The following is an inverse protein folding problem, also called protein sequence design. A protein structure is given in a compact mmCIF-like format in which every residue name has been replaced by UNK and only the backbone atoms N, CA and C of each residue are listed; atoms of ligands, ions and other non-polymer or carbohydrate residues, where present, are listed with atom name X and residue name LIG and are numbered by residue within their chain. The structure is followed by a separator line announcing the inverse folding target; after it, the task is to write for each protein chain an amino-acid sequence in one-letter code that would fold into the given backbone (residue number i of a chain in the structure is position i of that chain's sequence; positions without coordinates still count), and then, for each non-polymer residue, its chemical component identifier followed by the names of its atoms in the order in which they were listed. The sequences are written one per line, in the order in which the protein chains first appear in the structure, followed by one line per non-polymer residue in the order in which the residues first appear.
data_IF_354835132992
#
_entry.id   IF_354835132992
#
_cell.length_a   1.000
_cell.length_b   1.000
_cell.length_c   1.000
_cell.angle_alpha   90.00
_cell.angle_beta   90.00
_cell.angle_gamma   90.00
#
_symmetry.space_group_name_H-M   'P 1'
#
loop_
_entity.id
_entity.type
_entity.pdbx_description
1 polymer ?
#
# COMPACT_ATOMS: atom_id res chain seq x y z
N UNK A 1 76.48 -13.99 35.23
CA UNK A 1 76.02 -15.33 35.30
C UNK A 1 74.78 -16.24 35.80
N UNK A 2 73.88 -16.60 35.26
CA UNK A 2 72.90 -17.59 35.94
C UNK A 2 71.74 -16.98 35.59
N UNK A 3 70.81 -17.43 34.06
CA UNK A 3 69.57 -18.59 33.96
C UNK A 3 68.50 -18.47 34.33
N UNK A 4 68.15 -18.10 32.87
CA UNK A 4 67.14 -18.94 31.91
C UNK A 4 66.24 -19.72 32.83
N UNK A 5 64.67 -19.32 32.28
CA UNK A 5 63.49 -20.34 32.06
C UNK A 5 62.73 -20.71 32.36
N UNK A 6 61.44 -20.55 32.52
CA UNK A 6 60.30 -20.92 31.90
C UNK A 6 59.53 -21.45 33.48
N UNK A 7 57.68 -20.80 32.80
CA UNK A 7 56.71 -21.90 33.14
C UNK A 7 55.42 -21.06 32.78
N UNK A 8 55.23 -20.77 31.51
CA UNK A 8 53.59 -21.56 30.84
C UNK A 8 52.28 -21.03 31.86
N UNK A 9 52.01 -20.29 30.43
CA UNK A 9 50.46 -20.22 30.18
C UNK A 9 49.41 -20.40 30.85
N UNK A 10 48.41 -19.79 31.05
CA UNK A 10 46.96 -19.21 31.28
C UNK A 10 46.45 -17.96 31.06
N UNK A 11 45.72 -17.24 30.18
CA UNK A 11 44.21 -17.58 29.45
C UNK A 11 43.57 -16.80 29.37
N UNK A 12 42.95 -16.38 28.59
CA UNK A 12 41.62 -15.44 28.20
C UNK A 12 41.52 -13.73 29.37
N UNK A 13 41.19 -12.97 28.77
CA UNK A 13 40.13 -12.60 27.40
C UNK A 13 39.97 -11.13 27.55
N UNK A 14 40.31 -10.81 25.90
CA UNK A 14 40.59 -8.89 25.67
C UNK A 14 39.01 -8.97 26.10
N UNK A 15 38.81 -7.49 26.72
CA UNK A 15 37.47 -6.69 26.28
C UNK A 15 37.81 -5.30 25.68
N UNK A 16 38.40 -4.84 24.82
CA UNK A 16 38.44 -3.75 23.92
C UNK A 16 37.02 -3.03 23.86
N UNK A 17 36.65 -2.14 24.25
CA UNK A 17 35.86 -1.64 24.30
C UNK A 17 35.25 -1.04 22.41
N UNK A 18 34.03 -2.01 22.11
CA UNK A 18 33.77 -1.74 20.44
C UNK A 18 33.37 0.30 20.61
N UNK A 19 34.29 1.17 19.65
CA UNK A 19 34.20 2.16 19.43
C UNK A 19 33.26 1.71 18.61
N UNK A 20 32.10 2.51 18.57
CA UNK A 20 30.92 2.67 17.97
C UNK A 20 31.52 3.59 17.02
N UNK A 21 31.09 3.37 15.67
CA UNK A 21 31.03 3.95 13.94
C UNK A 21 30.18 4.73 14.38
N UNK A 22 30.15 5.81 14.53
CA UNK A 22 28.68 7.14 13.95
C UNK A 22 28.12 6.18 12.62
N UNK A 23 26.98 5.87 12.74
CA UNK A 23 26.13 5.50 11.44
C UNK A 23 25.19 6.87 10.68
N UNK A 24 26.39 7.42 9.92
CA UNK A 24 25.99 8.39 8.79
C UNK A 24 24.66 8.10 8.25
N UNK A 25 23.27 8.71 8.84
CA UNK A 25 22.11 8.31 8.14
C UNK A 25 22.36 8.40 6.47
N UNK A 26 22.42 7.52 6.07
CA UNK A 26 22.44 7.71 4.29
C UNK A 26 20.77 8.11 4.17
N UNK A 27 21.01 9.26 3.52
CA UNK A 27 19.25 10.43 2.82
C UNK A 27 19.34 9.31 1.88
N UNK A 28 18.00 8.29 2.07
CA UNK A 28 17.03 7.29 1.13
C UNK A 28 16.55 8.70 0.17
N UNK A 29 17.08 8.56 -0.93
CA UNK A 29 16.55 9.54 -2.01
C UNK A 29 15.28 8.54 -2.37
N UNK A 30 13.91 9.05 -2.16
CA UNK A 30 13.07 7.59 -2.34
C UNK A 30 13.23 8.29 -4.02
N UNK A 31 13.26 7.03 -4.76
CA UNK A 31 13.07 7.57 -6.14
C UNK A 31 11.66 7.16 -6.38
N UNK A 32 11.19 8.39 -7.06
CA UNK A 32 9.89 8.43 -7.92
C UNK A 32 9.86 7.09 -8.43
N UNK A 33 8.79 6.18 -7.75
CA UNK A 33 8.07 4.71 -8.38
C UNK A 33 8.51 4.99 -9.93
N UNK A 34 9.77 3.86 -10.12
CA UNK A 34 10.05 3.71 -11.24
C UNK A 34 9.60 3.47 -12.58
N UNK A 35 8.03 2.99 -12.34
CA UNK A 35 6.71 2.31 -13.29
C UNK A 35 5.61 1.99 -12.50
N UNK A 36 4.32 2.78 -12.77
CA UNK A 36 3.06 2.14 -11.96
C UNK A 36 2.61 1.45 -13.17
N UNK A 37 2.16 0.24 -12.66
CA UNK A 37 1.48 -0.31 -13.62
C UNK A 37 -0.26 -0.58 -13.28
N UNK A 38 -1.09 -1.14 -14.08
CA UNK A 38 -2.74 -1.44 -13.49
C UNK A 38 -2.97 -2.27 -12.64
N UNK A 39 -1.80 -3.01 -12.47
CA UNK A 39 -1.65 -3.86 -11.12
C UNK A 39 -1.76 -3.48 -9.67
N UNK A 40 -1.60 -1.99 -9.58
CA UNK A 40 -1.04 -1.58 -8.26
C UNK A 40 -2.38 -1.10 -8.10
N UNK A 41 -3.36 -0.67 -9.03
CA UNK A 41 -4.99 -0.26 -8.52
C UNK A 41 -5.44 -1.25 -8.61
N UNK A 42 -5.33 -2.44 -8.04
CA UNK A 42 -6.07 -3.63 -8.26
C UNK A 42 -6.33 -3.55 -6.30
N UNK A 43 -7.56 -3.74 -5.97
CA UNK A 43 -7.38 -3.45 -4.54
C UNK A 43 -9.06 -3.38 -3.94
N UNK A 44 -9.29 -3.63 -2.91
CA UNK A 44 -10.23 -2.71 -2.57
C UNK A 44 -9.79 -1.33 -1.62
N UNK A 45 -10.59 0.00 -2.19
CA UNK A 45 -10.50 1.27 -1.72
C UNK A 45 -11.50 1.69 -1.26
N UNK A 46 -11.38 2.87 0.09
CA UNK A 46 -12.00 3.28 0.83
C UNK A 46 -12.05 4.47 1.89
N UNK A 47 -12.78 5.09 1.32
CA UNK A 47 -12.96 6.84 2.48
C UNK A 47 -13.63 6.59 3.19
N UNK A 48 -13.45 7.27 4.23
CA UNK A 48 -14.61 7.57 5.90
C UNK A 48 -16.00 8.76 5.24
N UNK A 49 -14.66 9.77 4.33
CA UNK A 49 -15.55 10.66 4.10
C UNK A 49 -15.06 11.55 2.88
N UNK A 50 -16.66 11.30 1.70
CA UNK A 50 -17.63 10.77 1.82
C UNK A 50 -17.00 9.47 2.34
N UNK A 51 -18.16 8.89 2.72
CA UNK A 51 -18.14 7.32 3.01
C UNK A 51 -18.50 6.59 1.60
N UNK A 52 -17.08 5.73 1.03
CA UNK A 52 -16.62 5.49 -0.74
C UNK A 52 -15.86 4.20 0.12
N UNK A 53 -16.43 2.75 -1.20
CA UNK A 53 -15.79 1.73 -1.26
C UNK A 53 -15.54 1.68 -2.98
N UNK A 54 -14.82 1.70 -3.59
CA UNK A 54 -14.04 1.37 -4.98
C UNK A 54 -13.50 -0.03 -4.97
N UNK A 55 -14.16 -0.59 -5.86
CA UNK A 55 -13.01 -2.17 -5.76
C UNK A 55 -12.65 -2.21 -7.12
N UNK A 56 -11.38 -2.89 -7.80
CA UNK A 56 -10.64 -2.82 -8.54
C UNK A 56 -10.46 -4.82 -8.37
N UNK A 57 -10.21 -5.58 -9.56
CA UNK A 57 -10.01 -6.84 -9.57
C UNK A 57 -9.30 -7.70 -10.97
N UNK A 58 -9.19 -8.50 -10.53
CA UNK A 58 -8.10 -8.62 -11.89
C UNK A 58 -8.77 -9.68 -13.05
N UNK A 59 -10.20 -9.55 -12.85
CA UNK A 59 -10.95 -9.62 -14.02
C UNK A 59 -11.56 -8.56 -14.55
N UNK A 60 -11.01 -7.40 -14.67
CA UNK A 60 -11.40 -6.21 -14.59
C UNK A 60 -12.71 -5.83 -14.01
N UNK A 61 -13.56 -6.21 -13.33
CA UNK A 61 -14.61 -5.69 -12.26
C UNK A 61 -14.14 -4.49 -11.59
N UNK A 62 -14.95 -3.53 -11.87
CA UNK A 62 -15.48 -2.23 -11.56
C UNK A 62 -15.98 -2.39 -10.19
N UNK A 63 -16.66 -1.92 -9.08
CA UNK A 63 -17.71 -1.35 -8.49
C UNK A 63 -17.20 -0.27 -7.34
N UNK A 64 -18.12 0.53 -7.40
CA UNK A 64 -17.96 1.51 -6.71
C UNK A 64 -19.63 1.71 -6.09
N UNK A 65 -19.27 2.28 -4.95
CA UNK A 65 -20.11 2.11 -3.75
C UNK A 65 -20.39 2.94 -2.57
N UNK A 66 -21.09 4.35 -2.91
CA UNK A 66 -21.25 5.59 -1.71
C UNK A 66 -22.26 5.35 -1.30
N UNK A 67 -21.77 6.40 0.35
CA UNK A 67 -23.53 6.79 0.56
C UNK A 67 -24.04 7.36 -0.10
N UNK A 68 -25.63 7.52 0.35
CA UNK A 68 -26.69 7.83 -0.10
C UNK A 68 -26.80 7.41 -2.29
N UNK A 69 -25.75 6.93 -2.48
CA UNK A 69 -25.81 6.81 -3.97
C UNK A 69 -26.52 5.43 -4.62
N UNK A 70 -26.53 5.09 -5.83
CA UNK A 70 -26.90 4.09 -6.43
C UNK A 70 -25.46 3.03 -6.85
N UNK A 71 -25.30 1.78 -6.18
CA UNK A 71 -24.23 1.52 -6.79
C UNK A 71 -23.88 1.23 -8.29
N UNK A 72 -22.46 1.37 -8.40
CA UNK A 72 -21.86 1.23 -9.98
C UNK A 72 -21.35 0.24 -9.74
N UNK A 73 -21.63 -0.92 -10.54
CA UNK A 73 -20.97 -2.01 -10.99
C UNK A 73 -20.93 -1.97 -12.71
N UNK A 74 -19.69 -3.09 -13.15
CA UNK A 74 -19.28 -2.71 -14.55
C UNK A 74 -17.70 -3.87 -14.97
N UNK A 75 -18.37 -4.72 -15.54
CA UNK A 75 -16.39 -4.12 -16.47
C UNK A 75 -15.92 -3.40 -17.70
N UNK A 76 -15.05 -3.31 -16.98
CA UNK A 76 -14.14 -1.81 -17.71
C UNK A 76 -12.55 -1.98 -18.08
N UNK A 77 -12.24 -1.68 -19.53
CA UNK A 77 -10.24 -1.42 -19.52
C UNK A 77 -9.97 -0.53 -18.44
N UNK A 78 -9.05 -0.62 -18.53
CA UNK A 78 -7.86 -0.45 -17.54
C UNK A 78 -7.06 0.10 -18.46
N UNK A 79 -7.11 1.50 -18.39
CA UNK A 79 -6.12 2.51 -19.61
C UNK A 79 -5.25 3.43 -18.85
N UNK A 80 -3.98 2.88 -18.87
CA UNK A 80 -2.48 2.99 -17.76
C UNK A 80 -2.65 4.99 -18.75
N UNK A 81 -2.40 5.34 -17.95
CA UNK A 81 -1.17 6.46 -18.64
C UNK A 81 -0.50 7.20 -17.76
N UNK A 82 1.19 7.57 -18.01
CA UNK A 82 2.18 7.29 -16.80
C UNK A 82 1.84 6.83 -16.02
N UNK A 83 1.07 7.64 -14.63
CA UNK A 83 0.74 7.15 -13.27
C UNK A 83 -0.87 7.38 -12.75
N UNK A 84 -1.22 7.33 -14.21
CA UNK A 84 -2.79 7.37 -14.05
C UNK A 84 -3.72 6.27 -14.74
N UNK A 85 -4.59 5.83 -14.20
CA UNK A 85 -5.51 4.76 -14.37
C UNK A 85 -6.87 5.48 -15.14
N UNK A 86 -7.30 5.49 -15.98
CA UNK A 86 -8.30 5.61 -16.23
C UNK A 86 -9.73 4.69 -16.57
N UNK A 87 -10.45 4.99 -16.12
CA UNK A 87 -11.93 3.82 -15.71
C UNK A 87 -12.92 4.60 -16.56
N UNK A 88 -14.14 3.32 -17.33
CA UNK A 88 -15.57 3.71 -17.09
C UNK A 88 -16.37 3.20 -15.92
N UNK A 89 -16.97 4.15 -15.42
CA UNK A 89 -17.80 4.02 -14.44
C UNK A 89 -19.37 4.38 -14.78
N UNK A 90 -20.03 3.31 -15.36
CA UNK A 90 -21.62 3.61 -16.14
C UNK A 90 -21.23 4.35 -17.22
N UNK A 91 -21.69 5.41 -17.61
CA UNK A 91 -21.09 6.26 -18.78
C UNK A 91 -20.41 7.51 -18.50
N UNK A 92 -19.76 7.77 -17.49
CA UNK A 92 -18.60 8.39 -16.85
C UNK A 92 -17.49 8.08 -16.94
N UNK A 93 -16.30 8.80 -17.37
CA UNK A 93 -14.78 8.72 -17.23
C UNK A 93 -14.49 8.61 -15.34
N UNK A 94 -13.83 8.05 -15.05
CA UNK A 94 -13.53 8.01 -14.00
C UNK A 94 -11.56 8.47 -13.89
N UNK A 95 -11.23 9.06 -12.96
CA UNK A 95 -9.81 8.97 -13.50
C UNK A 95 -8.85 8.91 -11.95
N UNK A 96 -8.28 7.72 -11.79
CA UNK A 96 -7.54 7.17 -10.61
C UNK A 96 -5.65 7.39 -10.62
N UNK A 97 -5.77 7.83 -9.56
CA UNK A 97 -4.43 8.38 -9.34
C UNK A 97 -3.42 8.11 -8.00
N UNK A 98 -2.88 7.35 -8.09
CA UNK A 98 -1.80 6.35 -7.20
C UNK A 98 -0.57 7.81 -6.87
N UNK A 99 -1.11 8.09 -5.30
CA UNK A 99 -0.88 9.09 -4.14
C UNK A 99 0.40 8.07 -4.22
N UNK A 100 0.62 6.93 -3.29
CA UNK A 100 1.29 5.90 -3.21
C UNK A 100 0.75 4.10 -3.43
N UNK A 101 1.45 3.15 -2.66
CA UNK A 101 1.03 1.69 -2.61
C UNK A 101 -0.12 1.78 -1.65
N UNK A 102 -0.36 2.70 -0.69
CA UNK A 102 -1.79 2.45 0.01
C UNK A 102 -2.84 3.86 -0.02
N UNK A 103 -2.43 4.60 -1.27
CA UNK A 103 -3.43 6.01 -1.04
C UNK A 103 -3.44 5.86 -2.65
N UNK A 104 -4.89 6.15 -3.01
CA UNK A 104 -5.01 6.94 -4.60
C UNK A 104 -5.99 7.78 -4.54
N UNK A 105 -6.36 8.68 -5.26
CA UNK A 105 -7.07 9.34 -5.31
C UNK A 105 -7.83 9.23 -6.82
N UNK A 106 -9.68 9.35 -6.43
CA UNK A 106 -10.21 8.81 -7.19
C UNK A 106 -11.19 10.00 -7.47
N UNK A 107 -10.92 10.76 -9.06
CA UNK A 107 -11.46 11.72 -9.45
C UNK A 107 -12.64 11.46 -10.37
N UNK A 108 -13.66 11.34 -10.16
CA UNK A 108 -14.83 11.16 -10.74
C UNK A 108 -16.33 12.01 -10.50
N UNK A 109 -17.08 12.39 -11.80
CA UNK A 109 -18.17 13.77 -11.93
C UNK A 109 -17.60 14.85 -11.07
N UNK A 110 -16.42 14.98 -11.12
CA UNK A 110 -15.99 16.73 -10.53
C UNK A 110 -15.74 15.96 -9.08
N UNK A 111 -15.64 15.46 -8.49
CA UNK A 111 -15.27 15.40 -7.11
C UNK A 111 -14.40 14.57 -6.97
N UNK A 112 -13.25 15.40 -6.28
CA UNK A 112 -12.12 14.01 -6.18
C UNK A 112 -12.24 13.98 -4.57
N UNK A 113 -11.87 12.57 -4.40
CA UNK A 113 -11.85 11.50 -3.04
C UNK A 113 -10.44 10.58 -3.01
N UNK A 114 -9.93 10.92 -1.98
CA UNK A 114 -8.72 10.24 -1.15
C UNK A 114 -9.33 9.06 -0.98
N UNK A 115 -8.61 8.09 -1.22
CA UNK A 115 -9.15 6.49 -0.93
C UNK A 115 -7.61 5.71 -0.05
N UNK A 116 -8.24 4.83 0.83
CA UNK A 116 -6.84 4.01 1.36
C UNK A 116 -7.16 2.99 0.95
N UNK A 117 -6.19 1.92 0.69
CA UNK A 117 -6.05 0.38 0.13
C UNK A 117 -6.45 -0.27 1.67
N UNK A 118 -7.43 -1.20 1.19
CA UNK A 118 -7.96 -2.61 2.29
C UNK A 118 -6.79 -3.60 2.24
N UNK A 119 -5.86 -3.91 3.43
CA UNK A 119 -5.22 -4.80 3.08
C UNK A 119 -5.81 -6.08 3.44
N UNK A 120 -6.90 -5.94 3.86
CA UNK A 120 -7.46 -7.79 4.29
C UNK A 120 -8.41 -7.76 2.71
N UNK A 121 -8.49 -7.22 1.87
CA UNK A 121 -9.07 -7.73 1.11
C UNK A 121 -8.37 -7.79 -0.44
N UNK A 122 -8.54 -8.91 -1.12
CA UNK A 122 -8.19 -9.59 -2.12
C UNK A 122 -8.26 -9.72 -3.71
N UNK A 123 -7.49 -9.14 -4.15
CA UNK A 123 -8.02 -8.90 -5.61
C UNK A 123 -8.43 -10.45 -6.77
N UNK A 124 -7.80 -11.32 -6.29
CA UNK A 124 -8.16 -12.44 -7.06
C UNK A 124 -8.62 -13.72 -6.60
N UNK A 125 -9.35 -13.42 -5.24
CA UNK A 125 -9.98 -14.25 -4.46
C UNK A 125 -11.38 -13.92 -4.10
N UNK A 126 -11.60 -12.09 -3.47
CA UNK A 126 -12.74 -11.48 -2.82
C UNK A 126 -13.51 -11.23 -3.84
N UNK A 127 -14.91 -11.73 -3.58
CA UNK A 127 -15.49 -11.20 -4.22
C UNK A 127 -16.31 -9.37 -3.95
N UNK A 128 -16.57 -9.02 -5.19
CA UNK A 128 -16.90 -7.73 -5.05
C UNK A 128 -18.25 -7.78 -4.85
N UNK A 129 -18.71 -7.00 -3.32
CA UNK A 129 -20.60 -7.16 -3.33
C UNK A 129 -21.05 -6.10 -3.71
N UNK A 130 -22.53 -6.78 -3.87
CA UNK A 130 -23.99 -6.56 -4.38
C UNK A 130 -24.09 -5.19 -3.90
N UNK A 131 -24.02 -4.58 -2.85
CA UNK A 131 -25.28 -4.02 -1.89
C UNK A 131 -23.76 -2.79 -1.62
N UNK A 132 -24.69 -1.39 -1.08
CA UNK A 132 -23.84 -0.45 -0.73
C UNK A 132 -23.84 -0.50 0.72
N UNK A 133 -24.41 -1.25 1.73
CA UNK A 133 -24.85 -1.55 3.32
C UNK A 133 -23.49 -2.76 3.14
N UNK A 134 -23.39 -3.64 2.27
CA UNK A 134 -21.69 -4.73 2.62
C UNK A 134 -20.94 -4.11 2.08
N UNK A 135 -20.63 -3.26 0.92
CA UNK A 135 -19.51 -2.46 1.11
C UNK A 135 -18.82 -1.64 1.57
N UNK A 136 -19.68 -0.86 2.81
CA UNK A 136 -19.81 0.16 3.53
C UNK A 136 -19.54 0.09 4.47
N UNK A 137 -19.97 -1.27 5.19
CA UNK A 137 -19.85 -2.44 6.18
C UNK A 137 -18.38 -2.84 6.62
N UNK A 138 -17.59 -2.94 5.74
CA UNK A 138 -16.06 -3.68 5.81
C UNK A 138 -15.09 -2.21 5.79
N UNK A 139 -15.46 -1.24 6.28
CA UNK A 139 -14.89 -0.10 6.60
C UNK A 139 -13.86 -0.07 7.68
N UNK A 140 -12.62 -1.40 7.73
CA UNK A 140 -11.61 -1.44 9.01
C UNK A 140 -10.41 -1.00 8.01
N UNK A 141 -10.69 0.33 8.36
CA UNK A 141 -9.47 1.13 8.37
C UNK A 141 -8.40 1.45 9.37
N UNK A 142 -8.03 -0.24 10.20
CA UNK A 142 -7.15 -0.29 10.76
C UNK A 142 -6.08 -0.52 10.17
N UNK A 143 -4.87 0.33 9.92
CA UNK A 143 -3.80 -0.43 9.69
C UNK A 143 -2.60 -0.65 10.44
N UNK A 144 -2.77 -1.84 10.50
CA UNK A 144 -1.82 -3.06 11.02
C UNK A 144 -0.53 -2.63 10.68
N UNK A 145 -0.15 -1.38 11.38
CA UNK A 145 1.36 -0.99 10.65
C UNK A 145 2.52 -2.01 12.04
N UNK A 146 2.78 -3.34 11.35
CA UNK A 146 3.52 -3.89 12.57
C UNK A 146 4.96 -3.12 12.26
N UNK A 147 5.16 -2.36 13.35
CA UNK A 147 6.40 -1.78 13.74
C UNK A 147 7.47 -2.98 13.86
N UNK A 148 8.76 -3.31 12.91
CA UNK A 148 9.42 -4.91 12.90
C UNK A 148 10.04 -4.19 14.75
N UNK A 149 9.91 -5.17 15.34
CA UNK A 149 11.42 -5.21 16.98
C UNK A 149 13.08 -5.42 15.82
#
# INVERSE_FOLDING_TARGET
MGLLLSGLLAGCQSKTSPTAKPVQPTTSTVHAVQSVTSRDFLGRWVSKDPATSLYLNTEHQLGLFQAGKSPARNHTDFKLDETQLTVKIKQATAVLTLNNANSMTLDYQGTATTLVKDPNWRPNRSKIPTTTTQALKTSSLTPTFKVNN
#
